data_IF_481345117109
#
_entry.id   IF_481345117109
#
_cell.length_a   1.000
_cell.length_b   1.000
_cell.length_c   1.000
_cell.angle_alpha   90.00
_cell.angle_beta   90.00
_cell.angle_gamma   90.00
#
_symmetry.space_group_name_H-M   'P 1'
#
loop_
_entity.id
_entity.type
_entity.pdbx_description
1 polymer ?
#
# COMPACT_ATOMS: atom_id res chain seq x y z
N UNK A 1 28.15 -5.78 5.37
CA UNK A 1 27.47 -5.10 5.69
C UNK A 1 26.14 -5.35 4.46
N UNK A 2 26.22 -5.09 3.46
CA UNK A 2 25.27 -4.74 1.95
C UNK A 2 24.89 -6.01 1.36
N UNK A 3 26.22 -7.38 1.76
CA UNK A 3 26.40 -8.35 1.04
C UNK A 3 24.90 -9.58 1.62
N UNK A 4 25.01 -9.09 3.61
CA UNK A 4 23.98 -9.97 4.16
C UNK A 4 22.71 -9.60 3.85
N UNK A 5 22.65 -8.08 3.91
CA UNK A 5 21.22 -7.71 2.94
C UNK A 5 20.46 -8.31 2.28
N UNK A 6 21.26 -8.45 1.13
CA UNK A 6 20.97 -8.64 -0.56
C UNK A 6 20.81 -10.26 -0.03
N UNK A 7 21.39 -11.07 0.38
CA UNK A 7 21.16 -12.70 0.55
C UNK A 7 19.87 -12.54 1.77
N UNK A 8 19.79 -12.13 2.84
CA UNK A 8 17.84 -12.18 3.49
C UNK A 8 16.78 -11.74 2.46
N UNK A 9 17.20 -10.38 1.93
CA UNK A 9 15.95 -10.04 1.11
C UNK A 9 16.15 -11.59 -0.30
N UNK A 10 16.93 -11.79 -0.66
CA UNK A 10 16.70 -13.07 -1.45
C UNK A 10 16.35 -14.53 -0.88
N UNK A 11 16.06 -14.63 0.33
CA UNK A 11 15.99 -15.63 0.90
C UNK A 11 14.41 -15.66 1.20
N UNK A 12 14.15 -14.35 1.33
CA UNK A 12 12.85 -14.01 1.73
C UNK A 12 12.29 -13.77 0.48
N UNK A 13 12.59 -13.49 -0.49
CA UNK A 13 11.87 -13.34 -1.88
C UNK A 13 11.63 -14.88 -1.68
N UNK A 14 12.48 -15.45 -2.30
CA UNK A 14 12.31 -17.57 -2.77
C UNK A 14 11.29 -17.80 -1.56
N UNK A 15 11.04 -17.45 -0.33
CA UNK A 15 10.21 -18.00 0.45
C UNK A 15 9.15 -17.88 0.41
N UNK A 16 8.68 -16.01 0.03
CA UNK A 16 7.47 -15.98 -0.50
C UNK A 16 6.80 -16.68 -1.55
N UNK A 17 7.70 -16.82 -2.76
CA UNK A 17 7.51 -17.57 -4.04
C UNK A 17 7.17 -18.91 -3.82
N UNK A 18 8.70 -19.37 -3.42
CA UNK A 18 8.11 -20.90 -3.79
C UNK A 18 7.82 -21.80 -2.52
N UNK A 19 7.93 -21.30 -1.64
CA UNK A 19 7.21 -22.10 -0.35
C UNK A 19 6.23 -21.01 0.23
N UNK A 20 4.99 -20.85 -0.28
CA UNK A 20 4.42 -19.49 0.37
C UNK A 20 3.82 -20.68 1.66
N UNK A 21 3.14 -21.19 1.93
CA UNK A 21 2.52 -21.95 2.97
C UNK A 21 3.28 -21.90 4.28
N UNK A 22 4.55 -22.11 4.10
CA UNK A 22 5.39 -21.96 5.49
C UNK A 22 5.44 -20.30 5.88
N UNK A 23 6.20 -19.53 4.74
CA UNK A 23 6.57 -18.43 4.75
C UNK A 23 5.58 -17.70 5.42
N UNK A 24 4.44 -17.59 4.88
CA UNK A 24 2.94 -16.82 5.39
C UNK A 24 2.70 -16.94 7.04
N UNK A 25 2.67 -18.05 6.99
CA UNK A 25 2.64 -18.63 8.35
C UNK A 25 3.51 -17.57 9.17
N UNK A 26 4.95 -17.52 9.11
CA UNK A 26 6.56 -16.94 9.98
C UNK A 26 5.48 -15.38 9.16
N UNK A 27 5.33 -15.24 8.72
CA UNK A 27 4.99 -13.41 8.43
C UNK A 27 3.74 -13.04 9.53
N UNK A 28 3.07 -13.66 9.37
CA UNK A 28 1.79 -13.75 10.48
C UNK A 28 2.21 -13.50 11.97
N UNK A 29 2.89 -13.94 12.09
CA UNK A 29 4.44 -13.86 13.28
C UNK A 29 5.40 -12.96 13.71
N UNK A 30 4.94 -12.59 12.56
CA UNK A 30 5.83 -10.74 12.64
C UNK A 30 5.28 -9.52 13.16
N UNK A 31 5.59 -9.48 13.88
CA UNK A 31 4.77 -7.81 14.79
C UNK A 31 4.90 -6.60 14.12
N UNK A 32 4.26 -6.73 13.01
CA UNK A 32 4.28 -5.14 12.33
C UNK A 32 3.02 -4.84 12.66
N UNK A 33 2.42 -3.77 13.54
CA UNK A 33 1.38 -3.21 13.58
C UNK A 33 0.48 -2.76 12.72
N UNK A 34 -0.57 -3.59 12.44
CA UNK A 34 -1.92 -2.96 11.31
C UNK A 34 -1.66 -1.40 10.55
N UNK A 35 -1.61 -0.58 11.90
CA UNK A 35 -1.42 0.98 11.58
C UNK A 35 -0.54 1.06 11.16
N UNK A 36 0.85 0.64 11.66
CA UNK A 36 2.08 0.56 10.90
C UNK A 36 2.56 0.17 9.33
N UNK A 37 1.80 -1.02 8.88
CA UNK A 37 1.22 -0.68 7.50
C UNK A 37 0.53 -0.05 6.79
N UNK A 38 -0.59 0.57 7.52
CA UNK A 38 -1.34 1.44 6.68
C UNK A 38 -0.58 3.10 6.73
N UNK A 39 -0.15 3.32 7.73
CA UNK A 39 1.12 4.73 7.63
C UNK A 39 1.91 5.04 6.57
N UNK A 40 2.97 3.59 6.80
CA UNK A 40 4.41 3.88 6.69
C UNK A 40 4.64 3.33 4.80
N UNK A 41 3.54 2.47 4.57
CA UNK A 41 3.31 1.96 2.81
C UNK A 41 2.04 2.34 2.52
N UNK A 42 0.66 2.46 3.00
CA UNK A 42 -0.76 2.24 2.24
C UNK A 42 -0.79 3.56 2.24
N UNK A 43 -0.57 5.02 2.99
CA UNK A 43 -0.77 6.15 2.86
C UNK A 43 0.32 6.94 1.81
N UNK A 44 1.34 6.24 1.87
CA UNK A 44 2.38 6.74 0.82
C UNK A 44 1.87 6.50 -1.23
N UNK A 45 1.69 4.90 -1.15
CA UNK A 45 1.29 4.70 -1.87
C UNK A 45 -0.23 5.04 -2.57
N UNK A 46 -1.61 5.17 -1.97
CA UNK A 46 -2.72 5.99 -2.16
C UNK A 46 -2.11 7.58 -2.82
N UNK A 47 -1.13 8.06 -1.83
CA UNK A 47 -1.06 9.49 -1.99
C UNK A 47 -0.30 9.70 -3.73
N UNK A 48 0.82 8.86 -4.39
CA UNK A 48 1.32 8.91 -5.51
C UNK A 48 0.17 9.33 -6.71
N UNK A 49 -0.71 8.50 -7.08
CA UNK A 49 -1.53 8.89 -8.22
C UNK A 49 -2.69 10.40 -8.12
N UNK A 50 -2.78 10.53 -6.60
CA UNK A 50 -3.50 11.82 -6.59
C UNK A 50 -2.74 13.14 -6.71
N UNK A 51 -1.29 12.99 -6.23
CA UNK A 51 -0.37 14.19 -6.24
C UNK A 51 0.12 14.11 -7.98
N UNK A 52 0.48 13.09 -8.55
CA UNK A 52 0.96 12.97 -10.12
C UNK A 52 -0.65 13.89 -11.25
N UNK A 53 -1.73 13.00 -10.75
CA UNK A 53 -3.06 13.66 -11.39
C UNK A 53 -2.98 15.04 -10.78
N UNK A 54 -3.08 15.51 -9.29
CA UNK A 54 -3.01 17.03 -9.34
C UNK A 54 -1.92 17.97 -9.56
N UNK A 55 -0.79 17.18 -10.22
CA UNK A 55 0.26 18.54 -10.61
C UNK A 55 -0.21 18.61 -11.95
N UNK A 56 -0.26 17.29 -12.71
CA UNK A 56 -0.86 17.32 -13.90
C UNK A 56 -1.96 17.95 -14.39
N UNK A 57 -3.14 18.25 -13.61
CA UNK A 57 -4.70 18.90 -14.20
C UNK A 57 -4.55 20.43 -13.54
N UNK A 58 -3.14 21.03 -12.71
CA UNK A 58 -3.24 22.11 -12.30
C UNK A 58 -1.76 22.63 -13.50
N UNK A 59 -1.04 22.10 -13.14
CA UNK A 59 0.14 22.93 -13.72
C UNK A 59 0.46 22.33 -15.05
N UNK A 60 0.45 21.34 -15.81
CA UNK A 60 0.44 20.50 -16.77
C UNK A 60 -0.80 20.40 -18.06
N UNK A 61 -0.78 20.91 -19.00
CA UNK A 61 -1.74 20.92 -19.79
C UNK A 61 -3.75 21.11 -19.33
N UNK A 62 -3.92 20.83 -18.44
CA UNK A 62 -5.42 21.07 -17.84
C UNK A 62 -5.92 22.63 -16.99
N UNK A 63 -4.46 23.40 -16.48
CA UNK A 63 -4.51 24.96 -16.09
C UNK A 63 -5.71 24.58 -14.85
N UNK A 64 -6.56 23.97 -14.64
CA UNK A 64 -7.37 23.73 -13.78
C UNK A 64 -7.42 24.88 -12.33
N UNK A 65 -8.32 25.15 -11.84
CA UNK A 65 -7.88 25.93 -10.37
C UNK A 65 -7.64 24.98 -9.31
N UNK A 66 -6.11 25.95 -8.45
CA UNK A 66 -5.14 25.45 -7.60
C UNK A 66 -6.09 24.71 -6.38
N UNK A 67 -6.86 25.54 -5.80
CA UNK A 67 -7.75 25.52 -4.73
C UNK A 67 -8.54 24.31 -4.67
N UNK A 68 -9.98 24.50 -5.66
CA UNK A 68 -10.67 23.29 -6.30
C UNK A 68 -10.08 21.91 -6.29
N UNK A 69 -8.58 21.94 -7.37
CA UNK A 69 -8.84 20.45 -7.47
C UNK A 69 -7.60 19.94 -6.24
N UNK A 70 -7.46 20.48 -5.51
CA UNK A 70 -6.34 20.25 -4.33
C UNK A 70 -7.22 19.76 -3.38
N UNK A 71 -8.64 20.03 -3.12
CA UNK A 71 -9.91 19.72 -2.49
C UNK A 71 -10.15 18.05 -3.24
N UNK A 72 -10.66 18.52 -4.28
CA UNK A 72 -10.78 17.37 -5.16
C UNK A 72 -9.40 16.29 -4.51
N UNK A 73 -8.10 16.20 -4.72
CA UNK A 73 -7.39 15.69 -4.74
C UNK A 73 -7.43 14.63 -3.71
N UNK A 74 -7.42 15.41 -2.34
CA UNK A 74 -7.39 15.41 -0.61
C UNK A 74 -8.54 14.18 -0.88
N UNK A 75 -10.04 14.65 -0.78
CA UNK A 75 -11.01 13.79 -1.19
C UNK A 75 -10.58 12.70 -1.73
N UNK A 76 -10.13 12.55 -2.79
CA UNK A 76 -9.87 11.11 -3.79
C UNK A 76 -8.86 10.42 -2.85
N UNK A 77 -7.77 11.41 -2.54
CA UNK A 77 -6.64 10.18 -1.75
C UNK A 77 -7.80 9.52 -0.48
N UNK A 78 -8.17 10.45 0.60
CA UNK A 78 -8.84 9.82 1.57
C UNK A 78 -10.10 8.49 1.10
N UNK A 79 -10.83 8.69 -0.14
CA UNK A 79 -11.43 7.64 0.08
C UNK A 79 -10.88 6.16 -0.68
N UNK A 80 -9.85 6.45 -1.25
CA UNK A 80 -8.33 5.39 -2.09
C UNK A 80 -8.16 4.72 -0.93
N UNK A 81 -7.59 5.64 -0.04
CA UNK A 81 -6.57 5.04 1.20
C UNK A 81 -7.83 4.17 2.30
N UNK A 82 -8.92 4.56 2.34
CA UNK A 82 -10.40 3.64 2.85
C UNK A 82 -10.75 2.34 2.20
N UNK A 83 -10.79 2.84 1.06
CA UNK A 83 -11.50 1.70 -0.07
C UNK A 83 -9.77 0.50 0.51
N UNK A 84 -9.14 0.70 0.91
CA UNK A 84 -7.93 -0.20 0.77
C UNK A 84 -7.51 -0.49 2.16
N UNK A 85 -8.45 -0.05 3.01
CA UNK A 85 -8.88 -0.49 4.49
C UNK A 85 -9.79 -1.37 4.62
N UNK A 86 -10.72 -1.06 3.76
CA UNK A 86 -12.35 -1.83 3.75
C UNK A 86 -12.19 -3.05 3.09
N UNK A 87 -11.51 -2.81 2.02
CA UNK A 87 -11.44 -4.36 1.24
C UNK A 87 -9.98 -5.34 1.79
N UNK A 88 -9.36 -4.93 2.58
CA UNK A 88 -8.21 -5.62 3.30
C UNK A 88 -9.17 -6.48 4.82
N UNK A 89 -10.18 -5.32 5.25
CA UNK A 89 -10.82 -6.06 6.46
C UNK A 89 -11.90 -7.13 5.65
N UNK A 90 -12.68 -7.10 4.66
CA UNK A 90 -13.07 -7.66 3.62
C UNK A 90 -12.83 -8.94 3.69
N UNK A 91 -11.69 -9.21 3.40
CA UNK A 91 -9.94 -9.90 2.68
C UNK A 91 -9.97 -10.77 4.22
N UNK A 92 -9.36 -10.70 5.20
CA UNK A 92 -9.41 -11.16 6.55
C UNK A 92 -10.81 -11.70 6.63
N UNK A 93 -12.03 -11.38 6.48
CA UNK A 93 -12.83 -11.71 7.34
C UNK A 93 -12.90 -13.02 6.36
N UNK A 94 -12.93 -12.69 5.24
CA UNK A 94 -12.88 -13.90 4.55
C UNK A 94 -12.08 -15.04 4.05
N UNK A 95 -10.93 -14.73 4.85
CA UNK A 95 -9.70 -15.51 4.84
C UNK A 95 -10.18 -16.89 5.50
N UNK A 96 -10.54 -17.46 6.49
CA UNK A 96 -11.14 -18.74 6.91
C UNK A 96 -11.88 -19.15 6.06
N UNK A 97 -12.43 -18.97 5.33
CA UNK A 97 -13.74 -19.46 4.08
C UNK A 97 -12.98 -20.38 2.77
N UNK A 98 -11.77 -19.59 2.98
CA UNK A 98 -10.58 -20.19 1.64
C UNK A 98 -9.17 -21.28 1.82
N UNK A 99 -9.47 -21.89 2.57
CA UNK A 99 -8.54 -22.93 3.15
C UNK A 99 -8.02 -23.65 1.56
#
# INVERSE_FOLDING_TARGET
MWATYLRKLLARIKAILLTPQTEWKVIEGEHDTLFDLLISYVAILAAIPEIAHFIGQSFIGGYTPVVPNLLRAVVVYLVAFAMVYIIAGVIDLLAPRFG
#
